data_IF_706108323750
#
_entry.id   IF_706108323750
#
_cell.length_a   1.000
_cell.length_b   1.000
_cell.length_c   1.000
_cell.angle_alpha   90.00
_cell.angle_beta   90.00
_cell.angle_gamma   90.00
#
_symmetry.space_group_name_H-M   'P 1'
#
loop_
_entity.id
_entity.type
_entity.pdbx_description
1 polymer ?
#
# COMPACT_ATOMS: atom_id res chain seq x y z
N UNK A 1 -9.05 -9.48 -18.42
CA UNK A 1 -8.08 -9.21 -19.70
C UNK A 1 -7.04 -9.02 -18.39
N UNK A 2 -6.32 -10.13 -18.20
CA UNK A 2 -5.28 -9.58 -17.12
C UNK A 2 -4.37 -8.71 -17.78
N UNK A 3 -3.77 -8.66 -18.80
CA UNK A 3 -2.59 -8.28 -19.50
C UNK A 3 -3.15 -6.72 -19.21
N UNK A 4 -4.14 -6.21 -19.26
CA UNK A 4 -4.94 -4.84 -18.75
C UNK A 4 -4.40 -4.66 -17.63
N UNK A 5 -5.19 -5.24 -16.63
CA UNK A 5 -4.86 -4.72 -14.92
C UNK A 5 -3.65 -4.94 -14.63
N UNK A 6 -2.53 -6.11 -15.39
CA UNK A 6 -1.03 -5.69 -14.82
C UNK A 6 -0.34 -4.34 -15.10
N UNK A 7 -0.56 -3.87 -16.27
CA UNK A 7 -0.25 -2.43 -16.83
C UNK A 7 -0.71 -1.33 -15.80
N UNK A 8 -1.43 -1.45 -15.22
CA UNK A 8 -2.04 -0.27 -13.58
C UNK A 8 -1.31 -0.61 -12.83
N UNK A 9 -1.20 -2.21 -12.07
CA UNK A 9 -0.51 -2.51 -11.29
C UNK A 9 1.05 -2.09 -11.59
N UNK A 10 1.74 -2.28 -12.88
CA UNK A 10 3.19 -1.64 -13.07
C UNK A 10 3.74 -0.80 -12.69
N UNK A 11 2.44 0.31 -13.47
CA UNK A 11 2.95 2.24 -13.03
C UNK A 11 2.37 2.00 -11.68
N UNK A 12 1.25 2.10 -11.05
CA UNK A 12 0.82 2.11 -9.10
C UNK A 12 2.53 1.42 -8.34
N UNK A 13 2.51 0.70 -8.80
CA UNK A 13 3.55 -0.41 -8.29
C UNK A 13 5.24 0.55 -8.02
N UNK A 14 5.46 1.09 -9.35
CA UNK A 14 6.72 2.01 -9.41
C UNK A 14 7.01 2.94 -8.36
N UNK A 15 5.63 3.66 -8.89
CA UNK A 15 4.94 4.65 -8.06
C UNK A 15 5.39 4.82 -6.60
N UNK A 16 4.34 3.28 -5.91
CA UNK A 16 4.44 3.47 -4.80
C UNK A 16 5.66 2.91 -3.93
N UNK A 17 6.21 1.86 -4.63
CA UNK A 17 7.54 1.23 -3.99
C UNK A 17 9.09 1.78 -4.05
N UNK A 18 9.06 2.73 -5.13
CA UNK A 18 9.94 3.89 -5.18
C UNK A 18 10.24 4.90 -3.99
N UNK A 19 8.68 5.33 -3.45
CA UNK A 19 7.89 6.11 -2.46
C UNK A 19 8.72 5.90 -0.93
N UNK A 20 7.95 4.13 -1.09
CA UNK A 20 8.22 3.44 0.28
C UNK A 20 9.75 3.00 0.29
N UNK A 21 11.07 2.43 -0.55
CA UNK A 21 11.98 2.28 -0.65
C UNK A 21 12.84 3.73 0.11
N UNK A 22 12.90 4.93 -0.41
CA UNK A 22 13.03 5.99 0.42
C UNK A 22 12.57 6.55 2.09
N UNK A 23 11.52 6.01 1.94
CA UNK A 23 11.13 5.83 3.33
C UNK A 23 11.64 5.10 4.45
N UNK A 24 11.24 4.02 4.06
CA UNK A 24 11.84 2.68 4.90
C UNK A 24 13.65 3.31 4.83
N UNK A 25 14.16 3.55 4.11
CA UNK A 25 15.70 3.84 4.16
C UNK A 25 16.02 4.83 4.81
N UNK A 26 15.52 6.04 4.99
CA UNK A 26 15.01 7.10 5.72
C UNK A 26 14.97 7.18 7.14
N UNK A 27 13.73 6.04 7.62
CA UNK A 27 13.66 5.97 8.87
C UNK A 27 14.32 4.72 9.42
N UNK A 28 15.06 3.93 8.69
CA UNK A 28 16.26 3.37 9.09
C UNK A 28 17.72 4.03 9.48
N UNK A 29 17.88 4.99 8.88
CA UNK A 29 19.04 6.21 9.27
C UNK A 29 18.29 6.72 10.57
N UNK A 30 17.23 6.85 11.00
CA UNK A 30 16.65 7.93 11.83
C UNK A 30 16.92 6.64 13.16
N UNK A 31 16.33 5.28 13.21
CA UNK A 31 16.71 4.38 14.38
C UNK A 31 18.14 4.30 14.40
N UNK A 32 19.19 4.40 13.93
CA UNK A 32 20.31 4.70 14.06
C UNK A 32 20.92 5.55 14.78
N UNK A 33 20.24 7.07 14.27
CA UNK A 33 20.52 8.72 14.90
C UNK A 33 21.68 8.74 13.82
N UNK A 34 22.62 9.61 14.66
CA UNK A 34 23.90 9.78 13.78
C UNK A 34 24.91 8.74 13.24
N UNK A 35 24.83 8.03 14.20
CA UNK A 35 25.88 6.72 12.95
C UNK A 35 24.76 6.32 12.11
N UNK A 36 23.71 6.56 11.72
CA UNK A 36 22.60 5.82 10.93
C UNK A 36 23.15 7.02 9.23
N UNK A 37 23.57 7.76 9.42
CA UNK A 37 24.36 9.04 8.33
C UNK A 37 25.52 8.75 8.19
N UNK A 38 26.24 7.97 8.86
CA UNK A 38 27.83 7.70 8.37
C UNK A 38 28.10 6.39 7.30
N UNK A 39 28.31 6.72 6.45
CA UNK A 39 28.97 5.39 5.03
C UNK A 39 29.62 4.41 5.64
N UNK A 40 30.65 4.75 6.69
CA UNK A 40 31.74 3.45 6.97
C UNK A 40 30.63 2.72 8.29
N UNK A 41 29.77 3.11 8.85
CA UNK A 41 29.66 2.58 9.79
C UNK A 41 27.87 1.57 9.53
N UNK A 42 27.19 2.15 8.14
CA UNK A 42 26.27 1.10 7.47
C UNK A 42 26.29 1.83 6.17
N UNK A 43 25.23 0.56 5.32
CA UNK A 43 24.78 0.96 3.87
C UNK A 43 24.02 2.10 3.80
N UNK A 44 23.26 2.55 4.80
CA UNK A 44 22.28 3.19 4.97
C UNK A 44 22.33 4.48 3.68
N UNK A 45 23.24 4.98 4.08
CA UNK A 45 23.45 6.27 3.50
C UNK A 45 23.53 6.38 1.84
N UNK A 46 24.11 5.65 1.23
CA UNK A 46 24.08 4.80 0.22
C UNK A 46 23.04 4.56 -0.75
N UNK A 47 22.25 3.80 0.28
CA UNK A 47 21.11 3.43 0.04
C UNK A 47 20.13 4.38 -0.01
N UNK A 48 20.19 5.35 0.48
CA UNK A 48 19.08 6.47 0.38
C UNK A 48 19.42 7.20 -0.87
N UNK A 49 20.68 7.29 -1.71
CA UNK A 49 21.28 8.19 -2.12
C UNK A 49 20.54 7.53 -3.62
N UNK A 50 20.68 6.11 -3.50
CA UNK A 50 20.08 5.09 -4.48
C UNK A 50 18.62 5.27 -4.67
N UNK A 51 18.12 5.42 -3.38
CA UNK A 51 16.63 5.59 -4.01
C UNK A 51 15.94 6.31 -4.25
N UNK A 52 16.31 7.82 -4.47
CA UNK A 52 16.22 8.56 -4.82
C UNK A 52 16.05 8.55 -6.56
N UNK A 53 17.01 8.05 -7.09
CA UNK A 53 16.98 7.79 -8.33
C UNK A 53 15.75 6.70 -8.64
N UNK A 54 15.51 6.23 -7.95
CA UNK A 54 14.29 5.16 -8.14
C UNK A 54 12.74 6.08 -8.41
N UNK A 55 12.95 7.13 -7.72
CA UNK A 55 11.51 8.00 -7.50
C UNK A 55 11.11 8.96 -8.84
N UNK A 56 12.51 9.35 -9.59
CA UNK A 56 12.66 10.44 -10.51
C UNK A 56 13.35 9.71 -11.99
N UNK A 57 13.66 8.28 -11.94
CA UNK A 57 13.80 7.51 -13.52
C UNK A 57 12.62 7.42 -13.70
N UNK A 58 12.55 6.63 -15.05
CA UNK A 58 11.74 5.94 -15.94
C UNK A 58 10.02 6.21 -15.41
N UNK A 59 10.19 7.88 -15.02
CA UNK A 59 8.77 8.04 -14.84
C UNK A 59 8.76 9.16 -13.08
N UNK A 60 8.79 10.88 -12.97
CA UNK A 60 8.88 10.89 -11.43
C UNK A 60 7.36 10.97 -10.70
N UNK A 61 6.94 10.66 -10.30
CA UNK A 61 5.60 10.52 -9.08
C UNK A 61 4.53 10.78 -9.62
N UNK A 62 4.73 12.29 -10.12
CA UNK A 62 3.58 13.25 -10.89
C UNK A 62 3.10 12.65 -12.33
N UNK A 63 4.06 12.14 -12.83
CA UNK A 63 3.91 12.03 -14.11
C UNK A 63 3.46 10.52 -14.57
N UNK A 64 3.65 9.58 -13.18
CA UNK A 64 2.80 8.13 -13.15
C UNK A 64 1.92 8.35 -12.91
N UNK A 65 1.32 9.45 -11.76
CA UNK A 65 -0.25 9.29 -11.24
C UNK A 65 -0.95 10.25 -12.75
N UNK A 66 -0.28 11.13 -13.49
CA UNK A 66 -1.10 11.74 -14.20
C UNK A 66 -1.36 10.77 -15.62
N UNK A 67 0.04 9.15 -15.69
CA UNK A 67 -0.25 8.61 -17.25
C UNK A 67 -1.15 7.45 -16.30
N UNK A 68 -1.73 6.84 -14.68
CA UNK A 68 -2.89 6.72 -14.30
C UNK A 68 -4.56 7.04 -15.04
N UNK A 69 -4.44 8.18 -14.75
CA UNK A 69 -5.35 9.46 -15.49
C UNK A 69 -5.87 9.15 -16.60
N UNK A 70 -4.88 9.32 -17.61
CA UNK A 70 -5.03 8.87 -18.90
C UNK A 70 -5.31 8.10 -19.10
N UNK A 71 -4.78 6.70 -18.74
CA UNK A 71 -5.21 5.39 -19.05
C UNK A 71 -6.51 5.11 -18.69
N UNK A 72 -6.93 5.75 -17.23
CA UNK A 72 -8.27 5.40 -17.09
C UNK A 72 -9.08 6.02 -17.57
N UNK A 73 -8.72 7.78 -18.26
CA UNK A 73 -9.97 8.34 -19.18
C UNK A 73 -10.02 7.66 -20.57
N UNK A 74 -9.28 7.14 -21.11
CA UNK A 74 -9.11 6.96 -22.71
C UNK A 74 -8.69 5.73 -22.96
N UNK A 75 -8.92 4.37 -21.99
CA UNK A 75 -8.29 3.42 -22.28
C UNK A 75 -9.57 2.25 -21.45
N UNK A 76 -9.70 3.18 -20.47
CA UNK A 76 -10.70 2.56 -19.34
C UNK A 76 -10.22 1.29 -18.37
N UNK A 77 -8.79 1.68 -17.92
CA UNK A 77 -8.01 0.50 -17.89
C UNK A 77 -8.10 0.12 -15.94
N UNK A 78 -9.19 0.99 -14.98
CA UNK A 78 -9.91 1.09 -14.23
C UNK A 78 -10.62 -0.43 -14.25
N UNK A 79 -11.63 -0.33 -15.37
CA UNK A 79 -12.28 -1.50 -14.95
C UNK A 79 -11.57 -2.66 -14.74
N UNK A 80 -10.75 -3.33 -16.12
CA UNK A 80 -9.93 -4.61 -15.51
C UNK A 80 -9.14 -4.59 -14.57
N UNK A 81 -8.44 -3.61 -13.27
CA UNK A 81 -7.93 -3.54 -12.64
C UNK A 81 -8.91 -3.58 -11.07
N UNK A 82 -9.71 -2.94 -11.35
CA UNK A 82 -11.04 -3.39 -10.11
C UNK A 82 -11.52 -4.53 -10.13
N UNK A 83 -11.67 -5.24 -11.53
CA UNK A 83 -12.15 -6.71 -11.55
C UNK A 83 -11.07 -7.89 -10.64
N UNK A 84 -9.99 -7.69 -11.36
CA UNK A 84 -8.90 -8.33 -10.85
C UNK A 84 -8.79 -8.16 -9.14
N UNK A 85 -8.82 -7.10 -8.51
CA UNK A 85 -8.91 -6.68 -7.23
C UNK A 85 -9.99 -7.42 -6.69
N UNK A 86 -11.01 -7.59 -7.45
CA UNK A 86 -12.40 -8.11 -6.63
C UNK A 86 -12.47 -9.57 -6.84
N UNK A 87 -11.43 -10.17 -7.93
CA UNK A 87 -11.05 -11.23 -7.93
C UNK A 87 -9.84 -12.08 -6.83
N UNK A 88 -9.08 -11.14 -6.24
CA UNK A 88 -8.07 -11.52 -5.88
C UNK A 88 -8.65 -11.66 -3.83
N UNK A 89 -9.57 -10.22 -3.98
CA UNK A 89 -10.40 -10.77 -2.71
C UNK A 89 -11.15 -11.77 -2.47
N UNK A 90 -11.55 -11.94 -3.62
CA UNK A 90 -12.68 -13.29 -3.59
C UNK A 90 -12.30 -14.45 -3.31
N UNK A 91 -10.29 -14.68 -3.17
CA UNK A 91 -9.90 -15.82 -3.13
C UNK A 91 -9.41 -15.69 -1.47
N UNK A 92 -9.61 -14.80 -0.93
CA UNK A 92 -9.30 -14.93 0.34
C UNK A 92 -10.53 -15.76 1.20
N UNK A 93 -9.96 -16.34 1.68
CA UNK A 93 -11.59 -17.79 2.07
C UNK A 93 -11.65 -17.94 3.47
N UNK A 94 -10.40 -17.73 4.18
CA UNK A 94 -10.36 -18.58 5.77
C UNK A 94 -11.21 -17.77 6.34
N UNK A 95 -11.88 -17.85 7.24
CA UNK A 95 -13.14 -17.82 8.22
C UNK A 95 -12.86 -16.95 8.89
N UNK A 96 -11.72 -16.85 9.76
CA UNK A 96 -11.13 -16.08 10.38
C UNK A 96 -10.39 -14.68 10.24
N UNK A 97 -10.73 -14.64 8.50
CA UNK A 97 -10.46 -13.05 8.01
C UNK A 97 -11.88 -12.49 7.46
N UNK A 98 -12.90 -13.13 8.25
CA UNK A 98 -14.70 -12.22 7.94
C UNK A 98 -14.22 -11.04 7.98
N UNK A 99 -13.80 -10.33 8.95
CA UNK A 99 -13.63 -8.97 9.24
C UNK A 99 -12.80 -8.39 8.79
N UNK A 100 -11.94 -8.90 8.30
CA UNK A 100 -10.80 -8.13 7.11
C UNK A 100 -11.62 -8.40 5.53
N UNK A 101 -11.92 -9.23 5.51
CA UNK A 101 -12.95 -9.24 4.28
C UNK A 101 -13.72 -8.36 4.30
N UNK A 102 -14.58 -7.88 4.77
CA UNK A 102 -15.71 -7.49 4.84
C UNK A 102 -14.89 -5.51 4.78
N UNK A 103 -13.79 -5.00 5.55
CA UNK A 103 -13.28 -4.36 5.40
C UNK A 103 -12.39 -3.83 3.82
N UNK A 104 -11.57 -4.74 3.51
CA UNK A 104 -11.42 -4.91 2.00
C UNK A 104 -12.29 -4.44 0.95
N UNK A 105 -13.33 -4.77 0.85
CA UNK A 105 -14.85 -4.40 0.34
C UNK A 105 -15.67 -2.90 0.60
N UNK A 106 -15.23 -3.09 1.75
CA UNK A 106 -15.56 -1.54 1.64
C UNK A 106 -14.84 -0.14 1.24
N UNK A 107 -13.07 -0.51 1.40
CA UNK A 107 -12.06 0.05 0.95
C UNK A 107 -12.50 -0.24 -0.69
N UNK A 108 -12.11 -1.12 -1.49
CA UNK A 108 -12.53 -1.66 -2.81
C UNK A 108 -13.82 -0.59 -3.32
N UNK A 109 -14.87 -0.49 -3.05
CA UNK A 109 -15.74 -0.19 -2.84
C UNK A 109 -15.68 1.54 -3.25
N UNK A 110 -14.62 1.57 -2.09
CA UNK A 110 -14.46 3.41 -1.95
C UNK A 110 -13.43 3.98 -2.26
N UNK A 111 -12.26 3.35 -3.54
CA UNK A 111 -11.16 3.35 -4.08
C UNK A 111 -12.39 3.49 -5.86
N UNK A 112 -13.26 2.24 -6.11
CA UNK A 112 -13.82 2.44 -7.01
C UNK A 112 -14.69 4.30 -7.35
N UNK A 113 -15.44 4.27 -6.37
CA UNK A 113 -15.98 5.68 -6.38
C UNK A 113 -15.04 7.16 -6.50
N UNK A 114 -14.09 7.05 -5.44
CA UNK A 114 -13.25 7.47 -5.36
C UNK A 114 -12.60 7.89 -7.25
N UNK A 115 -12.20 6.75 -7.95
CA UNK A 115 -11.69 6.88 -9.35
C UNK A 115 -13.15 7.27 -10.70
N UNK A 116 -14.15 7.27 -9.98
CA UNK A 116 -15.62 7.68 -10.86
C UNK A 116 -15.90 8.50 -11.00
N UNK A 117 -15.75 9.23 -9.45
CA UNK A 117 -15.91 10.77 -8.91
C UNK A 117 -14.30 11.48 -9.89
N UNK A 118 -13.41 10.77 -9.77
CA UNK A 118 -12.52 11.69 -10.83
C UNK A 118 -12.76 11.74 -12.11
N UNK A 119 -13.07 10.64 -12.49
CA UNK A 119 -12.98 10.55 -14.43
C UNK A 119 -14.49 11.60 -14.30
N UNK A 120 -15.32 11.75 -14.14
CA UNK A 120 -16.84 12.42 -14.22
C UNK A 120 -16.27 14.25 -13.97
N UNK A 121 -15.11 14.36 -13.06
CA UNK A 121 -14.98 15.74 -12.51
C UNK A 121 -14.01 16.49 -13.92
N UNK A 122 -14.08 17.96 -13.52
CA UNK A 122 -13.30 18.95 -14.82
C UNK A 122 -11.44 18.37 -14.80
N UNK A 123 -10.58 18.62 -15.76
CA UNK A 123 -9.75 18.17 -15.64
C UNK A 123 -8.49 18.71 -14.67
N UNK A 124 -8.92 20.22 -14.55
CA UNK A 124 -7.99 20.60 -13.55
C UNK A 124 -8.22 19.86 -12.05
N UNK A 125 -9.56 19.52 -11.86
CA UNK A 125 -9.95 18.83 -10.33
C UNK A 125 -9.23 17.14 -10.37
N UNK A 126 -9.52 16.61 -12.04
CA UNK A 126 -9.07 15.68 -11.57
C UNK A 126 -7.19 15.24 -11.54
N UNK A 127 -6.97 16.45 -12.16
CA UNK A 127 -5.10 16.47 -11.88
C UNK A 127 -4.44 16.92 -10.70
N UNK A 128 -5.68 17.80 -9.86
CA UNK A 128 -5.37 17.92 -8.73
C UNK A 128 -5.38 16.66 -7.76
N UNK A 129 -6.36 16.02 -7.99
CA UNK A 129 -6.60 14.81 -7.07
C UNK A 129 -6.38 13.84 -7.21
N UNK A 130 -5.25 13.23 -8.24
CA UNK A 130 -5.16 12.13 -8.58
C UNK A 130 -4.32 11.24 -8.14
N UNK A 131 -2.86 12.18 -7.68
CA UNK A 131 -1.88 11.29 -6.63
C UNK A 131 -3.02 10.64 -5.36
N UNK A 132 -3.62 11.47 -4.73
CA UNK A 132 -4.63 10.88 -3.73
C UNK A 132 -5.45 9.62 -3.69
N UNK A 133 -5.97 9.40 -5.11
CA UNK A 133 -6.41 8.30 -5.74
C UNK A 133 -5.82 7.23 -5.78
N UNK A 134 -4.23 7.43 -6.19
CA UNK A 134 -3.19 6.49 -6.49
C UNK A 134 -2.83 5.79 -5.25
N UNK A 135 -2.37 7.17 -4.12
CA UNK A 135 -2.14 6.32 -2.98
C UNK A 135 -3.06 5.30 -2.24
N UNK A 136 -4.53 5.62 -2.10
CA UNK A 136 -5.81 5.01 -1.82
C UNK A 136 -5.50 3.53 -2.58
N UNK A 137 -5.68 3.38 -3.80
CA UNK A 137 -5.03 1.91 -5.07
C UNK A 137 -3.84 1.26 -4.68
N UNK A 138 -2.95 2.06 -4.13
CA UNK A 138 -1.74 1.20 -3.61
C UNK A 138 -2.16 0.92 -2.01
N UNK A 139 -2.18 1.55 -0.96
CA UNK A 139 -2.93 1.52 0.39
C UNK A 139 -3.78 -0.33 0.07
N UNK A 140 -4.63 0.00 -1.07
CA UNK A 140 -5.28 -1.40 -0.89
C UNK A 140 -4.94 -2.79 -1.17
N UNK A 141 -4.06 -2.33 -2.51
CA UNK A 141 -3.22 -3.06 -2.85
C UNK A 141 -2.19 -4.08 -1.85
N UNK A 142 -1.88 -3.11 -1.21
CA UNK A 142 -0.76 -3.26 -0.16
C UNK A 142 -1.77 -4.72 0.84
N UNK A 143 -3.01 -4.19 1.73
CA UNK A 143 -3.75 -4.69 2.33
C UNK A 143 -4.39 -5.81 1.84
N UNK A 144 -4.61 -6.16 0.51
CA UNK A 144 -4.87 -7.06 -0.24
C UNK A 144 -3.83 -7.91 -0.23
N UNK A 145 -2.62 -7.98 -0.38
CA UNK A 145 -1.65 -8.45 -0.71
C UNK A 145 -0.87 -9.33 0.89
N UNK A 146 -1.27 -8.43 1.76
CA UNK A 146 -0.97 -9.33 3.22
C UNK A 146 -1.75 -10.58 3.59
N UNK A 147 -3.25 -10.01 3.12
CA UNK A 147 -4.28 -10.73 3.19
C UNK A 147 -4.54 -11.86 2.65
N UNK A 148 -3.94 -12.20 1.59
CA UNK A 148 -3.70 -13.21 0.91
C UNK A 148 -2.63 -14.32 1.28
N UNK A 149 -1.17 -13.50 1.98
CA UNK A 149 -0.16 -13.90 2.77
C UNK A 149 -1.00 -15.24 4.16
N UNK A 150 -1.92 -13.94 4.65
CA UNK A 150 -1.82 -14.73 5.90
C UNK A 150 -3.22 -15.80 6.08
N UNK A 151 -4.15 -15.33 4.72
CA UNK A 151 -5.07 -16.64 4.28
C UNK A 151 -4.14 -17.87 3.76
N UNK A 152 -3.07 -17.76 3.30
CA UNK A 152 -2.09 -18.88 2.68
C UNK A 152 -1.51 -19.29 4.02
N UNK A 153 -0.93 -18.81 4.91
CA UNK A 153 -0.35 -19.11 6.39
C UNK A 153 -1.09 -19.83 7.13
N UNK A 154 -2.47 -19.26 7.37
CA UNK A 154 -3.55 -19.92 7.86
C UNK A 154 -3.60 -21.50 7.14
N UNK A 155 -4.10 -21.26 6.11
CA UNK A 155 -4.62 -22.45 4.94
C UNK A 155 -3.40 -23.73 5.71
N UNK A 156 -2.20 -23.35 6.05
CA UNK A 156 -1.21 -24.25 6.58
C UNK A 156 -0.84 -24.51 7.57
N UNK A 157 -1.46 -23.91 8.66
CA UNK A 157 -1.73 -23.77 9.97
C UNK A 157 -0.12 -22.93 10.44
N UNK A 158 0.17 -22.28 9.60
CA UNK A 158 1.51 -21.64 9.77
C UNK A 158 1.25 -20.72 11.28
N UNK A 159 2.18 -20.26 12.35
CA UNK A 159 1.74 -19.26 13.09
C UNK A 159 2.79 -18.57 13.51
N UNK A 160 1.84 -17.67 13.29
CA UNK A 160 3.15 -16.03 12.76
C UNK A 160 2.02 -14.69 13.40
N UNK A 161 2.78 -13.73 13.66
CA UNK A 161 2.58 -12.54 13.85
C UNK A 161 1.75 -11.57 12.60
N UNK A 162 1.53 -11.84 12.06
CA UNK A 162 1.24 -11.55 10.39
C UNK A 162 -0.42 -10.59 10.69
N UNK A 163 -0.94 -11.47 10.96
CA UNK A 163 -2.66 -11.27 12.01
C UNK A 163 -2.35 -9.88 12.67
N UNK A 164 -1.73 -9.66 13.85
CA UNK A 164 -1.24 -8.59 14.37
C UNK A 164 -0.28 -7.17 13.46
N UNK A 165 -0.16 -7.77 12.74
CA UNK A 165 1.04 -6.89 11.59
C UNK A 165 -0.46 -6.03 10.64
N UNK A 166 -0.95 -6.98 10.28
CA UNK A 166 -2.08 -6.51 9.27
C UNK A 166 -3.18 -5.42 9.97
N UNK A 167 -3.27 -6.03 11.13
CA UNK A 167 -3.93 -4.65 12.13
C UNK A 167 -3.62 -3.84 12.20
N UNK A 168 -2.37 -3.73 12.80
CA UNK A 168 -1.47 -2.48 13.08
C UNK A 168 -1.15 -0.99 11.66
N UNK A 169 -1.05 -2.44 10.23
CA UNK A 169 -1.46 -1.38 9.03
C UNK A 169 -2.82 -1.13 8.79
N UNK A 170 -3.56 -1.90 9.25
CA UNK A 170 -4.95 -1.37 9.05
C UNK A 170 -4.94 0.20 9.68
N UNK A 171 -4.82 -0.16 11.31
CA UNK A 171 -4.64 1.27 11.83
C UNK A 171 -3.81 2.52 11.20
N UNK A 172 -2.49 1.84 11.36
CA UNK A 172 -1.56 3.13 10.51
C UNK A 172 -2.04 3.81 9.57
N UNK A 173 -2.58 3.40 8.01
CA UNK A 173 -2.29 3.51 6.74
C UNK A 173 -4.32 3.52 6.32
N UNK A 174 -4.79 2.48 6.54
CA UNK A 174 -6.44 2.36 6.26
C UNK A 174 -7.19 3.50 7.38
N UNK A 175 -7.35 3.34 8.32
CA UNK A 175 -8.29 3.96 9.43
C UNK A 175 -7.29 4.75 10.20
N UNK A 176 -6.79 5.69 9.93
CA UNK A 176 -6.06 6.50 10.56
C UNK A 176 -6.90 7.38 11.97
N UNK A 177 -7.08 6.80 12.72
CA UNK A 177 -7.55 7.26 13.58
C UNK A 177 -6.56 7.99 14.47
N UNK A 178 -6.57 9.66 15.27
CA UNK A 178 -5.80 9.76 15.97
C UNK A 178 -4.85 8.77 17.20
N UNK A 179 -4.20 9.02 17.25
CA UNK A 179 -3.25 7.61 17.87
C UNK A 179 -3.29 7.77 19.55
N UNK A 180 -4.33 9.10 20.01
CA UNK A 180 -4.49 8.80 21.41
C UNK A 180 -5.82 8.77 21.48
N UNK A 181 -6.65 8.40 20.39
CA UNK A 181 -8.00 7.68 20.46
C UNK A 181 -7.96 6.71 20.58
N UNK A 182 -7.19 5.74 20.10
CA UNK A 182 -6.79 4.42 19.61
C UNK A 182 -6.67 3.65 20.80
N UNK A 183 -7.16 3.04 21.36
CA UNK A 183 -7.07 2.61 22.64
C UNK A 183 -6.19 0.57 22.33
N UNK A 184 -6.62 0.21 21.26
CA UNK A 184 -6.38 -0.52 20.69
C UNK A 184 -4.27 -1.05 20.21
N UNK A 185 -4.28 0.13 19.84
CA UNK A 185 -2.95 0.38 19.46
C UNK A 185 -1.16 0.11 20.45
N UNK A 186 -1.41 0.67 21.33
CA UNK A 186 -0.68 0.01 22.33
C UNK A 186 -0.54 -1.47 22.61
N UNK A 187 -1.50 -1.93 23.10
CA UNK A 187 -1.78 -3.73 22.91
C UNK A 187 -0.80 -4.27 21.62
N UNK A 188 -1.85 -3.85 20.61
CA UNK A 188 -1.04 -4.70 19.11
C UNK A 188 0.37 -4.03 18.96
N UNK A 189 0.96 -2.94 19.64
CA UNK A 189 2.49 -2.97 19.26
C UNK A 189 3.14 -4.04 20.20
N UNK A 190 2.49 -4.00 21.36
CA UNK A 190 3.04 -4.90 22.39
C UNK A 190 3.21 -6.50 21.88
N UNK A 191 2.06 -6.79 21.61
CA UNK A 191 1.85 -8.31 21.16
C UNK A 191 3.28 -8.51 19.60
N UNK A 192 3.20 -7.54 18.74
CA UNK A 192 4.43 -7.98 17.83
C UNK A 192 5.53 -7.67 18.45
N UNK A 193 6.35 -6.98 19.58
CA UNK A 193 6.90 -6.49 20.13
C UNK A 193 7.77 -8.02 20.99
N UNK A 194 6.58 -8.28 21.29
CA UNK A 194 6.85 -9.98 22.78
C UNK A 194 6.84 -10.85 22.13
N UNK A 195 6.20 -11.65 20.78
CA UNK A 195 6.69 -12.38 20.18
C UNK A 195 7.74 -12.22 19.85
N UNK A 196 8.57 -11.35 18.54
CA UNK A 196 9.23 -11.17 18.33
C UNK A 196 10.74 -11.60 19.18
N UNK A 197 10.62 -11.67 20.16
CA UNK A 197 11.31 -11.98 21.36
C UNK A 197 11.64 -12.70 21.93
N UNK A 198 11.08 -14.00 21.13
CA UNK A 198 11.20 -15.56 21.51
C UNK A 198 11.54 -16.37 20.39
#
# INVERSE_FOLDING_TARGET
>A
DITKARRTHVNINKYWTSIQCTQVVRDAIEVLGGNGTIEEFSVLPRLYRDAIVLESWEGTHNTLCAQVLRDFATRKLHVPWLADLSDVLSSITHSSLEVHHSRATLLLNHVAARIERLLSSEADYASLHIRSVVDHMCTLNNYLSLLIELDWELSQNIESEKGLMIELYYCLFIDQADPMNNLELPGLIQGICMESAR
#
